data_IF_754262256991
#
_entry.id   IF_754262256991
#
_cell.length_a   1.000
_cell.length_b   1.000
_cell.length_c   1.000
_cell.angle_alpha   90.00
_cell.angle_beta   90.00
_cell.angle_gamma   90.00
#
_symmetry.space_group_name_H-M   'P 1'
#
loop_
_entity.id
_entity.type
_entity.pdbx_description
1 polymer ?
#
# COMPACT_ATOMS: atom_id res chain seq x y z
N UNK A 1 5.63 36.07 80.54
CA UNK A 1 6.75 35.12 79.84
C UNK A 1 5.55 34.17 79.03
N UNK A 2 5.41 34.09 78.13
CA UNK A 2 4.77 33.53 76.92
C UNK A 2 5.22 32.73 76.01
N UNK A 3 4.88 31.27 76.41
CA UNK A 3 5.34 30.27 75.70
C UNK A 3 4.93 30.26 74.37
N UNK A 4 5.59 30.64 73.35
CA UNK A 4 4.24 30.14 71.64
C UNK A 4 4.91 28.83 71.42
N UNK A 5 3.83 28.39 71.61
CA UNK A 5 3.58 26.27 71.18
C UNK A 5 3.53 26.84 69.31
N UNK A 6 4.91 26.70 68.63
CA UNK A 6 5.05 26.01 67.17
C UNK A 6 3.97 24.65 67.19
N UNK A 7 2.86 25.01 66.61
CA UNK A 7 1.99 24.41 65.99
C UNK A 7 3.36 23.44 64.95
N UNK A 8 3.84 22.63 64.59
CA UNK A 8 3.97 21.85 63.66
C UNK A 8 3.27 20.98 62.81
N UNK A 9 3.17 21.76 61.85
CA UNK A 9 1.84 21.53 60.30
C UNK A 9 2.93 20.47 59.91
N UNK A 10 2.49 19.30 59.86
CA UNK A 10 3.10 18.26 58.88
C UNK A 10 2.54 18.21 57.99
N UNK A 11 3.06 17.95 56.73
CA UNK A 11 2.24 18.37 55.54
C UNK A 11 2.35 16.76 54.83
N UNK A 12 1.25 16.56 55.94
CA UNK A 12 0.77 15.01 55.07
C UNK A 12 0.19 15.09 53.76
N UNK A 13 1.29 14.71 52.98
CA UNK A 13 0.99 14.64 51.64
C UNK A 13 -0.24 13.66 51.41
N UNK A 14 -1.17 13.91 50.71
CA UNK A 14 -2.27 13.21 50.45
C UNK A 14 -1.41 12.91 49.29
N UNK A 15 -0.94 11.79 49.12
CA UNK A 15 -0.61 10.82 47.72
C UNK A 15 -1.94 9.91 47.35
N UNK A 16 -3.35 10.53 47.89
CA UNK A 16 -4.35 9.19 47.97
C UNK A 16 -4.74 9.71 46.32
N UNK A 17 -4.92 11.32 46.43
CA UNK A 17 -5.60 11.65 45.17
C UNK A 17 -4.76 11.73 44.12
N UNK A 18 -3.27 11.77 44.23
CA UNK A 18 -2.26 11.59 43.19
C UNK A 18 -2.15 10.17 42.94
N UNK A 19 -2.52 8.84 43.53
CA UNK A 19 -3.02 8.07 43.11
C UNK A 19 -4.44 7.52 42.24
N UNK A 20 -5.02 8.16 42.99
CA UNK A 20 -6.24 8.37 42.47
C UNK A 20 -6.18 9.07 40.94
N UNK A 21 -5.63 9.99 40.70
CA UNK A 21 -5.29 10.66 39.95
C UNK A 21 -4.99 9.66 38.62
N UNK A 22 -3.19 9.09 38.83
CA UNK A 22 -2.34 8.11 37.91
C UNK A 22 -3.74 6.95 37.30
N UNK A 23 -4.18 6.42 38.38
CA UNK A 23 -5.05 5.40 37.73
C UNK A 23 -6.53 5.44 36.75
N UNK A 24 -6.87 7.09 36.74
CA UNK A 24 -7.90 7.17 35.59
C UNK A 24 -7.10 7.58 34.31
N UNK A 25 -5.77 7.98 34.60
CA UNK A 25 -4.70 8.67 33.45
C UNK A 25 -4.17 7.62 32.53
N UNK A 26 -3.55 6.48 33.28
CA UNK A 26 -3.25 5.49 32.35
C UNK A 26 -4.02 4.92 31.33
N UNK A 27 -5.41 4.53 32.21
CA UNK A 27 -6.58 3.48 31.44
C UNK A 27 -6.46 4.87 29.87
N UNK A 28 -6.87 6.05 30.00
CA UNK A 28 -7.39 6.51 29.23
C UNK A 28 -5.79 6.86 28.14
N UNK A 29 -4.43 7.11 27.97
CA UNK A 29 -3.89 7.42 27.77
C UNK A 29 -3.46 5.97 26.70
N UNK A 30 -3.44 4.89 27.08
CA UNK A 30 -3.50 3.55 26.61
C UNK A 30 -5.04 3.80 25.58
N UNK A 31 -6.27 3.52 26.02
CA UNK A 31 -7.08 4.13 24.85
C UNK A 31 -6.67 5.06 23.94
N UNK A 32 -6.01 6.10 23.77
CA UNK A 32 -6.02 7.14 23.13
C UNK A 32 -4.69 6.60 22.47
N UNK A 33 -3.67 5.61 23.03
CA UNK A 33 -2.74 4.87 22.04
C UNK A 33 -2.94 3.88 20.70
N UNK A 34 -4.21 3.14 21.00
CA UNK A 34 -4.97 2.03 20.62
C UNK A 34 -5.97 2.55 19.32
N UNK A 35 -6.35 4.23 19.75
CA UNK A 35 -7.07 4.42 18.51
C UNK A 35 -6.39 5.50 17.54
N UNK A 36 -5.06 5.60 18.00
CA UNK A 36 -4.26 6.31 17.23
C UNK A 36 -4.08 5.90 15.82
N UNK A 37 -4.20 4.26 15.79
CA UNK A 37 -3.90 3.59 14.88
C UNK A 37 -5.54 3.32 13.98
N UNK A 38 -6.32 4.17 13.54
CA UNK A 38 -7.17 4.23 12.67
C UNK A 38 -6.80 4.63 11.56
N UNK A 39 -6.78 3.84 10.57
CA UNK A 39 -6.21 3.64 9.33
C UNK A 39 -7.36 4.58 8.38
N UNK A 40 -7.20 5.81 8.80
CA UNK A 40 -8.11 6.62 7.88
C UNK A 40 -8.57 5.81 6.31
N UNK A 41 -9.45 5.55 6.06
CA UNK A 41 -10.13 5.14 4.50
C UNK A 41 -10.52 5.99 3.96
N UNK A 42 -9.32 6.10 3.14
CA UNK A 42 -9.72 7.75 2.02
C UNK A 42 -10.63 7.24 1.23
N UNK A 43 -11.71 7.49 1.70
CA UNK A 43 -13.09 7.32 0.37
C UNK A 43 -13.14 8.30 -0.34
N UNK A 44 -12.34 8.16 -1.42
CA UNK A 44 -12.61 9.04 -2.66
C UNK A 44 -13.85 9.22 -3.15
N UNK A 45 -14.70 9.56 -2.86
CA UNK A 45 -15.75 10.19 -3.45
C UNK A 45 -15.57 11.64 -5.06
N UNK A 46 -16.31 10.94 -5.96
CA UNK A 46 -15.81 11.43 -6.56
C UNK A 46 -16.74 12.82 -6.97
N UNK A 47 -16.13 13.91 -7.32
CA UNK A 47 -16.52 15.14 -7.37
C UNK A 47 -16.78 16.26 -6.16
N UNK A 48 -15.77 15.88 -4.91
CA UNK A 48 -15.94 16.83 -4.10
C UNK A 48 -14.57 17.48 -3.44
N UNK A 49 -13.33 16.83 -3.89
CA UNK A 49 -12.16 17.47 -3.97
C UNK A 49 -11.51 18.10 -4.78
N UNK A 50 -10.55 19.23 -4.17
CA UNK A 50 -10.17 20.25 -4.81
C UNK A 50 -8.65 18.99 -5.63
N UNK A 51 -8.37 19.50 -6.63
CA UNK A 51 -7.23 18.39 -7.36
C UNK A 51 -5.80 18.57 -7.13
N UNK A 52 -5.46 19.55 -5.88
CA UNK A 52 -4.01 19.76 -5.86
C UNK A 52 -3.06 19.10 -5.17
N UNK A 53 -3.30 18.13 -4.22
CA UNK A 53 -2.05 17.14 -4.04
C UNK A 53 -2.60 15.54 -3.79
N UNK A 54 -4.56 15.26 -3.65
CA UNK A 54 -4.42 13.92 -3.57
C UNK A 54 -4.52 13.02 -4.34
N UNK A 55 -4.71 13.93 -5.93
CA UNK A 55 -4.43 13.30 -7.39
C UNK A 55 -3.28 13.15 -7.60
N UNK A 56 -2.08 13.53 -6.82
CA UNK A 56 -0.67 13.09 -7.35
C UNK A 56 -0.20 12.21 -6.72
N UNK A 57 -0.76 11.50 -5.80
CA UNK A 57 -0.49 10.63 -5.31
C UNK A 57 -0.75 9.62 -5.36
N UNK A 58 -2.43 9.35 -5.66
CA UNK A 58 -2.73 8.46 -6.52
C UNK A 58 -2.84 8.10 -7.88
N UNK A 59 -2.30 9.30 -8.30
CA UNK A 59 -2.23 9.34 -9.93
C UNK A 59 -0.09 8.35 -10.07
N UNK A 60 0.65 8.75 -8.83
CA UNK A 60 1.36 7.84 -9.00
C UNK A 60 1.45 6.20 -7.99
N UNK A 61 0.38 5.42 -8.08
CA UNK A 61 0.29 4.47 -7.70
C UNK A 61 0.74 3.11 -8.89
N UNK A 62 1.22 2.02 -8.47
CA UNK A 62 1.76 1.03 -9.50
C UNK A 62 0.71 -0.33 -8.92
N UNK A 63 0.17 -0.22 -10.08
CA UNK A 63 -1.01 -1.84 -10.27
C UNK A 63 -0.63 -2.48 -10.94
N UNK A 64 -0.75 -4.21 -10.55
CA UNK A 64 -1.27 -5.11 -10.61
C UNK A 64 -2.56 -5.52 -11.19
N UNK A 65 -2.66 -5.66 -12.55
CA UNK A 65 -4.13 -5.78 -12.66
C UNK A 65 -4.10 -7.09 -13.34
N UNK A 66 -4.51 -8.03 -12.53
CA UNK A 66 -4.93 -9.96 -13.11
C UNK A 66 -6.00 -9.94 -13.62
N UNK A 67 -6.14 -10.37 -14.81
CA UNK A 67 -7.26 -10.63 -15.83
C UNK A 67 -6.86 -12.54 -15.80
N UNK A 68 -8.07 -12.83 -16.41
CA UNK A 68 -8.36 -14.23 -16.90
C UNK A 68 -7.33 -14.98 -17.79
N UNK A 69 -7.10 -13.45 -18.94
CA UNK A 69 -5.90 -14.17 -20.26
C UNK A 69 -4.39 -13.32 -20.02
N UNK A 70 -5.11 -12.28 -19.18
CA UNK A 70 -3.05 -11.52 -19.23
C UNK A 70 -3.07 -10.57 -17.80
N UNK A 71 -1.91 -10.69 -17.74
CA UNK A 71 -1.68 -9.87 -16.31
C UNK A 71 -0.76 -8.18 -16.86
N UNK A 72 -1.76 -6.99 -16.69
CA UNK A 72 -1.23 -5.90 -17.04
C UNK A 72 -0.28 -5.12 -15.55
N UNK A 73 0.67 -4.82 -16.28
CA UNK A 73 1.24 -3.96 -15.08
C UNK A 73 1.09 -2.38 -15.71
N UNK A 74 0.70 -1.41 -14.68
CA UNK A 74 0.39 -0.08 -14.71
C UNK A 74 1.12 0.83 -13.57
N UNK A 75 1.95 1.74 -14.60
CA UNK A 75 2.60 2.99 -13.45
C UNK A 75 2.55 4.20 -14.57
N UNK A 76 2.15 5.44 -14.26
CA UNK A 76 0.89 5.64 -13.03
C UNK A 76 -0.26 4.89 -12.91
N UNK A 77 -0.99 4.77 -12.64
CA UNK A 77 -2.46 4.45 -12.24
C UNK A 77 -3.21 4.11 -13.21
N UNK A 78 -3.62 3.27 -13.99
CA UNK A 78 -4.23 3.12 -15.63
C UNK A 78 -3.44 3.62 -16.44
N UNK A 79 -2.08 3.40 -16.55
CA UNK A 79 -1.58 3.74 -17.87
C UNK A 79 -0.36 2.61 -17.96
N UNK A 80 -0.62 1.59 -18.84
CA UNK A 80 0.34 0.24 -19.03
C UNK A 80 1.35 0.83 -19.40
N UNK A 81 2.36 0.49 -18.25
CA UNK A 81 3.36 -0.53 -18.80
C UNK A 81 4.03 -1.42 -19.87
N UNK A 82 3.46 -2.93 -19.33
CA UNK A 82 3.31 -3.80 -20.26
C UNK A 82 2.39 -5.23 -19.90
N UNK A 83 1.64 -5.70 -20.74
CA UNK A 83 0.54 -6.43 -20.67
C UNK A 83 1.44 -7.21 -20.56
N UNK A 84 0.90 -9.28 -20.31
CA UNK A 84 1.84 -10.04 -19.96
C UNK A 84 0.73 -11.34 -20.37
N UNK A 85 0.67 -11.75 -21.58
CA UNK A 85 -0.29 -12.72 -21.80
C UNK A 85 0.05 -14.16 -21.24
N UNK A 86 -1.25 -14.42 -20.68
CA UNK A 86 -1.07 -15.97 -19.75
C UNK A 86 -0.40 -17.24 -20.70
N UNK A 87 0.37 -17.92 -19.98
CA UNK A 87 0.94 -19.27 -20.95
C UNK A 87 0.31 -20.33 -20.82
N UNK A 88 -0.47 -21.27 -21.74
CA UNK A 88 -1.00 -22.48 -21.24
C UNK A 88 -2.44 -22.29 -20.15
N UNK A 89 -3.07 -21.04 -20.14
CA UNK A 89 -3.92 -20.93 -18.83
C UNK A 89 -3.47 -20.57 -17.95
N UNK A 90 -1.95 -20.27 -17.67
CA UNK A 90 -1.54 -19.97 -16.37
C UNK A 90 -0.62 -18.70 -16.31
N UNK A 91 -0.85 -18.04 -15.25
CA UNK A 91 0.06 -16.30 -15.32
C UNK A 91 1.31 -16.97 -15.11
N UNK A 92 2.46 -15.86 -16.22
CA UNK A 92 3.84 -15.95 -16.65
C UNK A 92 4.21 -15.03 -15.11
N UNK A 93 4.36 -15.92 -14.19
CA UNK A 93 5.38 -14.95 -12.54
C UNK A 93 6.38 -14.44 -12.80
N UNK A 94 7.08 -15.60 -13.55
CA UNK A 94 8.47 -14.98 -13.56
C UNK A 94 8.91 -13.68 -14.49
N UNK A 95 8.18 -13.76 -15.46
CA UNK A 95 8.27 -12.47 -16.33
C UNK A 95 7.45 -10.96 -15.96
N UNK A 96 6.41 -11.64 -15.16
CA UNK A 96 5.69 -10.50 -13.83
C UNK A 96 7.29 -9.60 -12.56
N UNK A 97 7.68 -10.84 -12.54
CA UNK A 97 8.76 -10.24 -11.34
C UNK A 97 9.84 -9.52 -11.91
N UNK A 98 10.32 -10.31 -13.73
CA UNK A 98 11.26 -9.66 -14.21
C UNK A 98 10.97 -8.14 -14.35
N UNK A 99 9.51 -7.76 -15.33
CA UNK A 99 9.09 -6.59 -15.30
C UNK A 99 8.99 -5.56 -14.14
N UNK A 100 8.82 -6.43 -12.79
CA UNK A 100 8.51 -5.33 -11.69
C UNK A 100 9.91 -4.96 -11.17
N UNK A 101 10.94 -5.48 -11.29
CA UNK A 101 12.48 -5.48 -11.01
C UNK A 101 12.98 -3.89 -11.81
N UNK A 102 12.41 -4.52 -13.40
CA UNK A 102 12.78 -3.37 -14.36
C UNK A 102 12.10 -2.30 -14.12
N UNK A 103 10.88 -2.17 -13.69
CA UNK A 103 10.19 -0.80 -13.28
C UNK A 103 10.61 -0.36 -11.91
N UNK A 104 11.04 -1.04 -10.83
CA UNK A 104 11.79 -0.42 -9.11
C UNK A 104 13.18 -0.03 -9.68
N UNK A 105 13.52 -0.31 -10.74
CA UNK A 105 15.37 0.15 -11.46
C UNK A 105 14.84 1.52 -11.78
N UNK A 106 13.75 1.90 -12.74
CA UNK A 106 13.36 2.61 -13.16
C UNK A 106 13.37 3.77 -12.43
N UNK A 107 12.35 3.50 -11.07
CA UNK A 107 12.14 4.24 -10.17
C UNK A 107 13.24 4.72 -9.19
N UNK A 108 14.00 4.17 -8.99
CA UNK A 108 15.53 4.18 -8.38
C UNK A 108 16.27 4.92 -8.94
N UNK A 109 16.17 5.17 -9.99
CA UNK A 109 16.73 5.82 -11.25
C UNK A 109 16.80 7.01 -11.03
N UNK A 110 15.19 7.26 -10.64
CA UNK A 110 15.07 9.04 -10.87
C UNK A 110 14.59 9.09 -9.18
N UNK A 111 15.33 8.57 -8.02
CA UNK A 111 15.00 9.42 -6.91
C UNK A 111 13.70 8.55 -5.64
N UNK A 112 13.20 7.81 -6.59
CA UNK A 112 11.73 7.33 -6.33
C UNK A 112 11.92 6.32 -5.39
N UNK A 113 11.73 5.90 -3.82
CA UNK A 113 11.30 4.82 -3.15
C UNK A 113 10.18 4.42 -2.89
N UNK A 114 9.58 3.77 -4.03
CA UNK A 114 8.49 2.92 -3.85
C UNK A 114 8.11 1.74 -3.55
N UNK A 115 7.33 1.96 -2.32
CA UNK A 115 7.04 0.32 -1.58
C UNK A 115 5.92 -0.61 -1.92
N UNK A 116 5.24 0.53 -2.29
CA UNK A 116 3.53 0.61 -1.90
C UNK A 116 3.57 -0.35 -2.98
N UNK A 117 2.32 -1.78 -3.49
CA UNK A 117 1.79 -2.03 -5.06
C UNK A 117 0.79 -2.34 -4.68
N UNK A 118 -0.59 -2.00 -5.47
CA UNK A 118 -1.98 -2.20 -5.57
C UNK A 118 -1.88 -3.51 -6.55
N UNK A 119 -2.47 -4.54 -6.29
CA UNK A 119 -3.01 -5.72 -7.30
C UNK A 119 -4.58 -5.50 -6.87
N UNK A 120 -5.18 -5.33 -8.57
CA UNK A 120 -6.29 -5.33 -8.60
C UNK A 120 -6.65 -7.14 -9.99
N UNK A 121 -7.69 -7.49 -9.14
CA UNK A 121 -8.29 -8.70 -9.41
C UNK A 121 -9.65 -8.78 -9.81
N UNK A 122 -9.50 -9.64 -11.18
CA UNK A 122 -10.73 -9.75 -11.66
C UNK A 122 -12.21 -10.90 -10.68
N UNK A 123 -13.10 -10.77 -10.45
CA UNK A 123 -14.09 -11.70 -9.76
C UNK A 123 -13.75 -12.80 -10.34
N UNK A 124 -13.30 -14.06 -9.66
CA UNK A 124 -13.54 -15.65 -9.81
C UNK A 124 -11.78 -15.60 -10.12
N UNK A 125 -11.23 -14.65 -9.76
CA UNK A 125 -9.75 -14.92 -9.86
C UNK A 125 -9.28 -16.17 -8.67
N UNK A 126 -8.85 -17.24 -8.96
CA UNK A 126 -8.21 -18.26 -8.15
C UNK A 126 -7.54 -17.55 -7.19
N UNK A 127 -7.77 -17.96 -5.81
CA UNK A 127 -6.54 -17.12 -4.61
C UNK A 127 -5.55 -17.82 -4.77
N UNK A 128 -5.21 -19.03 -5.25
CA UNK A 128 -3.85 -19.11 -5.48
C UNK A 128 -3.12 -18.51 -6.42
N UNK A 129 -3.59 -18.38 -7.38
CA UNK A 129 -2.94 -17.24 -8.89
C UNK A 129 -3.18 -15.94 -7.55
N UNK A 130 -3.76 -15.01 -6.96
CA UNK A 130 -3.55 -13.76 -6.13
C UNK A 130 -2.49 -14.15 -4.65
N UNK A 131 -2.13 -15.37 -4.32
CA UNK A 131 -1.13 -15.67 -3.54
C UNK A 131 0.14 -15.19 -4.03
N UNK A 132 0.44 -16.39 -5.14
CA UNK A 132 1.51 -15.96 -6.44
C UNK A 132 1.77 -15.01 -7.04
N UNK A 133 1.04 -14.34 -6.99
CA UNK A 133 0.87 -12.34 -7.27
C UNK A 133 1.52 -11.94 -6.20
N UNK A 134 0.99 -11.82 -5.10
CA UNK A 134 1.85 -11.35 -3.90
C UNK A 134 3.58 -11.96 -3.45
N UNK A 135 3.52 -13.02 -3.81
CA UNK A 135 4.32 -12.88 -3.38
C UNK A 135 5.72 -13.01 -4.29
N UNK A 136 5.34 -12.88 -5.39
CA UNK A 136 5.84 -12.42 -6.61
C UNK A 136 6.21 -10.56 -6.36
N UNK A 137 5.29 -9.95 -6.14
CA UNK A 137 5.15 -8.69 -6.00
C UNK A 137 6.12 -7.91 -4.75
N UNK A 138 6.26 -9.39 -3.63
CA UNK A 138 7.46 -8.71 -2.14
C UNK A 138 8.41 -8.91 -2.75
N UNK A 139 8.84 -10.06 -2.89
CA UNK A 139 10.41 -10.13 -3.25
C UNK A 139 10.83 -10.67 -4.50
N UNK A 140 11.82 -11.07 -4.84
CA UNK A 140 12.76 -11.97 -5.86
C UNK A 140 14.00 -12.53 -5.18
N UNK A 141 14.54 -13.42 -5.83
CA UNK A 141 15.49 -13.84 -5.52
C UNK A 141 17.14 -13.10 -6.58
N UNK A 142 17.72 -12.72 -6.10
CA UNK A 142 18.80 -11.96 -6.05
C UNK A 142 19.98 -12.66 -5.78
N UNK A 143 21.23 -12.79 -6.92
CA UNK A 143 22.32 -13.21 -6.12
C UNK A 143 23.29 -12.38 -5.86
N UNK A 144 23.63 -12.03 -4.68
CA UNK A 144 24.61 -11.43 -4.07
C UNK A 144 26.20 -11.92 -3.14
N UNK A 145 27.33 -11.54 -3.94
CA UNK A 145 28.20 -12.14 -3.14
C UNK A 145 28.37 -13.66 -3.45
N UNK A 146 27.90 -14.54 -4.20
CA UNK A 146 27.66 -16.27 -4.95
C UNK A 146 26.41 -16.47 -3.65
N UNK A 147 25.66 -15.37 -2.95
CA UNK A 147 24.63 -16.65 -2.52
C UNK A 147 23.13 -15.99 -2.76
N UNK A 148 22.28 -16.87 -2.76
CA UNK A 148 20.96 -16.46 -3.69
C UNK A 148 20.52 -16.10 -2.11
N UNK A 149 20.00 -14.96 -1.76
CA UNK A 149 19.42 -13.93 -0.94
C UNK A 149 17.69 -13.44 -2.08
N UNK A 150 16.32 -13.26 -0.91
CA UNK A 150 14.95 -12.97 -1.09
C UNK A 150 15.81 -11.11 -0.94
N UNK A 151 15.23 -10.52 -2.29
CA UNK A 151 15.64 -9.28 -2.39
C UNK A 151 13.93 -8.61 -2.09
N UNK A 152 13.63 -7.77 -1.37
CA UNK A 152 12.87 -6.75 -1.55
C UNK A 152 12.03 -6.11 -2.40
N UNK A 153 10.65 -6.36 -3.12
CA UNK A 153 10.46 -5.31 -4.31
C UNK A 153 9.87 -4.53 -3.99
N UNK A 154 8.38 -4.70 -3.37
CA UNK A 154 7.31 -4.37 -2.98
C UNK A 154 6.55 -4.79 -1.95
N UNK A 155 6.83 -4.55 -0.62
CA UNK A 155 6.42 -5.05 0.51
C UNK A 155 4.74 -4.56 1.04
N UNK A 156 4.94 -3.84 0.88
CA UNK A 156 3.73 -3.24 1.15
C UNK A 156 2.41 -3.10 -0.34
N UNK A 157 1.68 -4.22 0.06
CA UNK A 157 0.49 -4.95 -1.36
C UNK A 157 -0.90 -4.48 -0.53
N UNK A 158 -1.64 -3.98 -1.23
CA UNK A 158 -3.16 -3.32 -1.25
C UNK A 158 -3.49 -4.43 -2.11
N UNK A 159 -5.14 -4.83 -1.81
CA UNK A 159 -5.74 -5.55 -2.78
C UNK A 159 -7.37 -5.04 -3.33
N UNK A 160 -7.69 -4.95 -4.49
CA UNK A 160 -8.97 -4.10 -4.82
C UNK A 160 -9.20 -4.99 -6.05
N UNK A 161 -10.79 -4.37 -6.22
CA UNK A 161 -11.25 -4.76 -7.46
C UNK A 161 -10.24 -4.02 -8.75
N UNK A 162 -10.36 -5.50 -9.95
CA UNK A 162 -10.07 -4.93 -10.92
C UNK A 162 -11.29 -4.16 -11.44
N UNK A 163 -11.23 -2.89 -12.62
CA UNK A 163 -11.92 -2.03 -13.31
C UNK A 163 -12.41 -2.87 -14.08
N UNK A 164 -13.90 -2.45 -14.22
CA UNK A 164 -14.51 -3.67 -15.39
C UNK A 164 -13.63 -3.42 -16.98
N UNK A 165 -13.21 -4.11 -17.59
CA UNK A 165 -12.22 -4.47 -19.07
C UNK A 165 -13.38 -3.22 -19.85
N UNK A 166 -12.45 -2.23 -20.07
CA UNK A 166 -13.00 -1.09 -21.19
C UNK A 166 -12.67 -2.50 -22.37
N UNK A 167 -13.57 -2.35 -23.13
CA UNK A 167 -14.11 -3.06 -24.56
C UNK A 167 -12.60 -2.82 -25.06
N UNK A 168 -12.01 -4.02 -26.12
CA UNK A 168 -10.98 -3.72 -27.22
C UNK A 168 -11.14 -2.33 -28.18
N UNK A 169 -9.88 -1.54 -27.35
CA UNK A 169 -10.37 -0.39 -28.38
C UNK A 169 -10.35 -1.31 -30.13
N UNK A 170 -11.31 -1.02 -30.57
CA UNK A 170 -11.14 -1.15 -31.99
C UNK A 170 -10.39 -0.39 -32.60
N UNK A 171 -9.55 -1.46 -32.86
CA UNK A 171 -7.90 -0.92 -33.97
C UNK A 171 -9.03 -0.80 -35.33
N UNK A 172 -8.99 1.14 -35.32
CA UNK A 172 -9.45 1.66 -36.77
C UNK A 172 -8.29 1.47 -37.61
N UNK A 173 -7.93 0.55 -38.05
CA UNK A 173 -7.69 0.64 -39.46
C UNK A 173 -7.92 1.43 -40.46
N UNK A 174 -7.40 2.59 -40.56
CA UNK A 174 -7.61 3.32 -41.53
C UNK A 174 -7.28 2.68 -42.69
N UNK A 175 -8.78 1.90 -43.34
CA UNK A 175 -8.67 1.69 -44.69
C UNK A 175 -8.20 2.57 -45.63
N UNK A 176 -7.53 3.16 -46.59
CA UNK A 176 -6.91 3.48 -46.97
C UNK A 176 -7.98 3.75 -48.19
N UNK A 177 -8.75 4.31 -48.96
CA UNK A 177 -9.64 4.42 -49.60
C UNK A 177 -8.42 4.88 -51.23
N UNK A 178 -7.70 4.35 -51.62
CA UNK A 178 -7.18 4.67 -52.86
C UNK A 178 -8.40 4.70 -54.12
N UNK A 179 -9.00 5.85 -54.71
CA UNK A 179 -8.96 6.00 -55.73
C UNK A 179 -9.18 7.52 -56.46
#
# INVERSE_FOLDING_TARGET
MAIRRRLETDPDLDITSFMSLMTVLVPVLLLNMVFSHISVLNLNLPGLSDPSVADQKENRQLELVLRKDYIDINYPAGIRVKRIANRDGQPDFKLVSDVLQEVKRSLRERDIDKKDLVILSEPGTPYRTLVSAMDTARSFRAVVAASVVDAELFPQISLGDAPVADAPATDNQLAGNGI
#
